data_IF_793261193678
#
_entry.id   IF_793261193678
#
_cell.length_a   1.000
_cell.length_b   1.000
_cell.length_c   1.000
_cell.angle_alpha   90.00
_cell.angle_beta   90.00
_cell.angle_gamma   90.00
#
_symmetry.space_group_name_H-M   'P 1'
#
loop_
_entity.id
_entity.type
_entity.pdbx_description
1 polymer ?
#
# COMPACT_ATOMS: atom_id res chain seq x y z
N UNK A 1 -3.33 -21.19 28.25
CA UNK A 1 -3.46 -20.34 27.07
C UNK A 1 -4.09 -19.05 28.14
N UNK A 2 -2.97 -18.31 28.29
CA UNK A 2 -3.82 -17.09 28.93
C UNK A 2 -4.35 -16.54 27.70
N UNK A 3 -5.45 -15.54 28.08
CA UNK A 3 -5.70 -14.82 26.91
C UNK A 3 -4.82 -13.68 26.72
N UNK A 4 -4.38 -13.48 25.31
CA UNK A 4 -3.30 -12.15 25.11
C UNK A 4 -3.91 -11.13 25.38
N UNK A 5 -3.35 -10.84 26.33
CA UNK A 5 -3.63 -8.88 27.00
C UNK A 5 -4.07 -8.64 25.11
N UNK A 6 -5.13 -7.67 24.97
CA UNK A 6 -5.24 -6.85 23.95
C UNK A 6 -4.84 -5.67 24.23
N UNK A 7 -3.62 -5.09 23.27
CA UNK A 7 -2.98 -3.79 23.20
C UNK A 7 -3.90 -2.80 23.44
N UNK A 8 -4.17 -2.07 24.37
CA UNK A 8 -4.80 -1.11 23.79
C UNK A 8 -4.18 0.26 23.14
N UNK A 9 -4.31 0.81 22.08
CA UNK A 9 -4.20 2.54 21.88
C UNK A 9 -4.85 3.24 22.01
N UNK A 10 -4.44 4.47 21.92
CA UNK A 10 -5.16 5.52 22.65
C UNK A 10 -4.75 6.79 22.03
N UNK A 11 -4.97 7.92 22.03
CA UNK A 11 -4.45 8.93 20.99
C UNK A 11 -3.84 9.50 22.70
N UNK A 12 -2.58 8.95 22.27
CA UNK A 12 -2.16 9.15 24.10
C UNK A 12 -1.54 10.72 24.61
N UNK A 13 -1.19 11.21 23.29
CA UNK A 13 -0.46 12.35 23.24
C UNK A 13 -1.44 13.64 23.16
N UNK A 14 -2.66 13.89 23.49
CA UNK A 14 -3.73 15.26 23.61
C UNK A 14 -4.02 15.82 22.21
N UNK A 15 -4.03 14.90 21.34
CA UNK A 15 -4.50 15.71 19.96
C UNK A 15 -5.83 15.06 19.68
N UNK A 16 -6.50 15.48 20.14
CA UNK A 16 -8.04 14.99 19.99
C UNK A 16 -8.66 14.18 18.98
N UNK A 17 -7.95 14.91 17.85
CA UNK A 17 -8.57 14.27 16.77
C UNK A 17 -7.69 14.79 15.22
N UNK A 18 -7.00 13.70 14.08
CA UNK A 18 -6.59 13.99 13.10
C UNK A 18 -7.30 14.45 11.83
N UNK A 19 -8.41 14.52 12.00
CA UNK A 19 -8.70 15.32 11.08
C UNK A 19 -8.45 16.00 9.67
N UNK A 20 -7.43 16.94 10.48
CA UNK A 20 -6.85 17.93 9.57
C UNK A 20 -5.80 17.43 8.66
N UNK A 21 -5.29 16.19 8.83
CA UNK A 21 -4.50 15.83 7.79
C UNK A 21 -5.35 15.01 7.08
N UNK A 22 -6.74 14.54 7.23
CA UNK A 22 -7.67 14.21 5.75
C UNK A 22 -8.51 15.55 5.61
N UNK A 23 -7.92 16.86 5.40
CA UNK A 23 -8.93 17.95 5.00
C UNK A 23 -8.38 18.08 3.78
N UNK A 24 -9.43 18.96 3.02
CA UNK A 24 -8.99 19.96 1.52
C UNK A 24 -8.18 20.59 1.87
N UNK A 25 -7.14 21.08 1.41
CA UNK A 25 -6.23 21.88 0.77
C UNK A 25 -5.85 22.90 -0.29
N UNK A 26 -5.56 23.93 -0.29
CA UNK A 26 -5.41 24.82 -1.99
C UNK A 26 -3.46 24.49 -2.37
N UNK A 27 -3.68 23.97 -3.52
CA UNK A 27 -2.26 24.54 -3.99
C UNK A 27 -1.29 25.22 -4.02
N UNK A 28 0.43 24.61 -3.85
CA UNK A 28 0.70 25.69 -3.84
C UNK A 28 1.85 25.69 -5.18
N UNK A 29 1.44 26.08 -6.47
CA UNK A 29 1.84 25.78 -7.46
C UNK A 29 3.23 25.89 -7.76
N UNK A 30 3.79 27.70 -6.91
CA UNK A 30 5.32 28.11 -6.94
C UNK A 30 5.92 27.78 -5.88
N UNK A 31 7.55 27.39 -6.31
CA UNK A 31 8.17 27.07 -5.42
C UNK A 31 8.18 27.97 -4.29
N UNK A 32 7.77 27.39 -2.81
CA UNK A 32 8.13 28.07 -1.77
C UNK A 32 9.41 27.28 -0.99
N UNK A 33 10.49 28.46 -0.02
CA UNK A 33 11.37 27.90 0.44
C UNK A 33 10.64 27.42 1.73
N UNK A 34 11.96 26.31 2.32
CA UNK A 34 11.37 25.92 3.71
C UNK A 34 12.36 26.63 4.54
N UNK A 35 12.35 26.01 5.74
CA UNK A 35 13.16 26.10 7.38
C UNK A 35 13.89 25.05 7.38
N UNK A 36 15.47 25.36 7.07
CA UNK A 36 15.85 24.10 7.45
C UNK A 36 16.53 23.55 9.16
N UNK A 37 16.34 22.74 9.75
CA UNK A 37 16.80 22.71 10.76
C UNK A 37 17.20 21.31 11.13
N UNK A 38 18.97 21.25 11.25
CA UNK A 38 19.55 20.30 11.88
C UNK A 38 20.92 20.41 10.13
N UNK A 39 21.04 19.36 9.67
CA UNK A 39 21.97 19.50 8.33
C UNK A 39 21.54 18.49 7.50
N UNK A 40 21.19 19.18 6.28
CA UNK A 40 20.35 17.73 4.98
C UNK A 40 21.38 17.60 4.27
N UNK A 41 22.37 16.38 4.42
CA UNK A 41 23.61 16.47 3.36
C UNK A 41 23.43 17.03 1.85
N UNK A 42 24.36 17.49 1.65
CA UNK A 42 24.86 18.58 0.48
C UNK A 42 24.57 17.94 -1.14
N UNK A 43 24.52 16.28 -0.83
CA UNK A 43 25.34 15.31 -1.90
C UNK A 43 23.70 14.75 -2.29
N UNK A 44 22.30 14.82 -1.38
CA UNK A 44 21.18 14.87 -2.36
C UNK A 44 20.64 15.85 -2.94
N UNK A 45 20.71 15.53 -4.20
CA UNK A 45 20.47 16.38 -5.39
C UNK A 45 19.06 15.67 -6.47
N UNK A 46 17.90 16.19 -6.16
CA UNK A 46 17.10 15.80 -6.77
C UNK A 46 15.92 16.31 -6.27
N UNK A 47 14.60 15.05 -6.82
CA UNK A 47 12.79 15.30 -6.49
C UNK A 47 12.26 14.53 -6.01
N UNK A 48 12.26 14.84 -4.92
CA UNK A 48 11.13 13.96 -3.43
C UNK A 48 9.92 14.35 -4.16
N UNK A 49 9.11 12.98 -4.96
CA UNK A 49 7.55 13.71 -5.24
C UNK A 49 6.99 12.24 -4.42
N UNK A 50 5.53 12.98 -4.19
CA UNK A 50 4.68 12.42 -3.44
C UNK A 50 3.63 12.37 -3.75
N UNK A 51 2.29 12.10 -3.60
CA UNK A 51 1.22 11.61 -4.01
C UNK A 51 0.01 11.39 -3.35
N UNK A 52 -1.29 12.18 -2.86
CA UNK A 52 -2.13 11.50 -1.88
C UNK A 52 -3.20 12.46 -2.79
N UNK A 53 -3.98 12.17 -1.63
CA UNK A 53 -5.28 12.95 -1.82
C UNK A 53 -5.37 14.42 -1.00
N UNK A 54 -6.18 15.08 -2.00
CA UNK A 54 -5.75 16.96 -1.24
C UNK A 54 -6.86 17.34 -1.67
N UNK A 55 -7.99 16.82 -1.32
CA UNK A 55 -9.03 17.53 -1.99
C UNK A 55 -10.33 16.40 -1.23
N UNK A 56 -10.53 16.68 -0.14
CA UNK A 56 -11.95 15.46 0.66
C UNK A 56 -13.29 16.26 -0.11
N UNK A 57 -13.65 17.78 -0.44
CA UNK A 57 -15.20 17.84 -0.42
C UNK A 57 -15.06 18.86 -1.45
N UNK A 58 -15.97 18.65 -2.11
CA UNK A 58 -16.29 19.79 -3.57
C UNK A 58 -17.61 20.28 -3.57
N UNK A 59 -17.73 21.47 -3.62
CA UNK A 59 -19.26 22.43 -3.52
C UNK A 59 -19.67 21.91 -1.69
N UNK A 60 -20.66 21.59 -2.09
CA UNK A 60 -21.41 20.61 -0.40
C UNK A 60 -21.63 19.33 -0.55
N UNK A 61 -20.28 18.70 -1.29
CA UNK A 61 -20.21 17.20 -1.38
C UNK A 61 -18.85 16.62 -0.66
N UNK A 62 -19.29 15.63 0.18
CA UNK A 62 -18.01 15.27 0.64
C UNK A 62 -17.92 13.72 0.26
N UNK A 63 -16.17 13.51 -0.12
CA UNK A 63 -15.87 12.13 -0.58
C UNK A 63 -16.44 11.27 0.58
N UNK A 64 -16.27 10.22 0.83
CA UNK A 64 -16.63 8.84 1.85
C UNK A 64 -15.41 8.13 2.03
N UNK A 65 -14.53 8.06 1.34
CA UNK A 65 -13.66 6.89 1.38
C UNK A 65 -12.27 8.04 1.27
N UNK A 66 -10.71 7.35 1.66
CA UNK A 66 -9.60 8.05 1.62
C UNK A 66 -9.10 8.19 0.42
N UNK A 67 -9.56 6.60 -0.39
CA UNK A 67 -8.95 7.03 -1.74
C UNK A 67 -9.71 7.21 -3.16
N UNK A 68 -11.26 8.73 -2.46
CA UNK A 68 -12.03 8.82 -3.33
C UNK A 68 -11.44 10.49 -3.63
N UNK A 69 -10.45 10.84 -2.58
CA UNK A 69 -9.95 12.12 -2.43
C UNK A 69 -8.97 12.43 -4.38
N UNK A 70 -9.69 13.81 -4.28
CA UNK A 70 -8.63 14.53 -5.72
C UNK A 70 -7.32 14.66 -5.45
N UNK A 71 -6.30 13.95 -6.02
CA UNK A 71 -5.15 13.46 -5.89
C UNK A 71 -4.33 14.68 -6.35
N UNK A 72 -3.25 15.38 -5.19
CA UNK A 72 -2.47 15.89 -5.14
C UNK A 72 -0.58 15.76 -5.00
N UNK A 73 -0.23 16.03 -6.14
CA UNK A 73 1.21 15.86 -6.73
C UNK A 73 1.87 16.97 -5.57
N UNK A 74 2.50 16.09 -4.88
CA UNK A 74 4.01 17.33 -3.87
C UNK A 74 5.19 16.98 -4.33
N UNK A 75 6.02 18.36 -4.69
CA UNK A 75 7.29 17.99 -4.94
C UNK A 75 8.33 18.32 -3.85
N UNK A 76 9.61 17.94 -3.47
CA UNK A 76 10.41 18.77 -2.55
C UNK A 76 11.94 18.38 -3.33
N UNK A 77 12.11 19.89 -3.97
CA UNK A 77 13.23 19.97 -4.53
C UNK A 77 14.40 20.38 -3.74
N UNK A 78 15.22 19.06 -3.59
CA UNK A 78 16.50 19.05 -2.83
C UNK A 78 17.83 19.56 -3.59
N UNK A 79 18.50 20.46 -3.02
CA UNK A 79 19.70 20.82 -3.52
C UNK A 79 20.57 21.34 -2.46
N UNK A 80 22.32 20.79 -2.99
CA UNK A 80 23.25 21.79 -1.72
C UNK A 80 22.64 22.00 -0.57
N UNK A 81 21.97 21.17 0.44
CA UNK A 81 21.30 20.93 1.74
C UNK A 81 20.12 21.73 1.55
N UNK A 82 19.43 22.58 0.36
CA UNK A 82 18.82 23.43 0.34
C UNK A 82 17.10 22.59 0.05
N UNK A 83 15.84 22.85 0.48
CA UNK A 83 14.67 21.94 0.17
C UNK A 83 13.79 23.28 -0.23
N UNK A 84 13.09 23.13 -1.74
CA UNK A 84 11.83 23.94 -1.96
C UNK A 84 10.67 22.96 -1.64
N UNK A 85 9.72 23.78 -1.99
CA UNK A 85 8.24 22.73 -1.93
C UNK A 85 7.21 23.30 -2.73
N UNK A 86 6.95 23.29 -3.01
CA UNK A 86 5.04 23.14 -4.34
C UNK A 86 4.68 21.43 -4.40
N UNK A 87 3.17 22.37 -4.85
CA UNK A 87 2.43 20.63 -5.02
C UNK A 87 1.14 22.04 -6.30
N UNK A 88 0.72 20.39 -6.54
CA UNK A 88 -0.53 20.85 -7.76
C UNK A 88 -1.36 19.63 -7.66
N UNK A 89 -2.65 19.78 -8.02
CA UNK A 89 -3.93 18.69 -8.16
C UNK A 89 -3.70 18.42 -9.81
N UNK A 90 -3.54 16.74 -9.91
CA UNK A 90 -3.53 16.06 -10.70
C UNK A 90 -4.93 16.17 -11.65
N UNK A 91 -4.79 17.33 -12.99
CA UNK A 91 -5.98 17.43 -13.86
C UNK A 91 -6.33 16.00 -14.67
N UNK A 92 -6.45 15.57 -14.08
CA UNK A 92 -7.57 14.42 -14.09
C UNK A 92 -9.28 14.29 -15.12
N UNK A 93 -9.29 14.05 -15.61
CA UNK A 93 -10.92 14.18 -15.78
C UNK A 93 -11.90 14.44 -14.66
N UNK A 94 -11.80 13.45 -14.04
CA UNK A 94 -12.66 13.52 -12.50
C UNK A 94 -12.49 14.99 -12.49
N UNK A 95 -11.22 15.36 -11.59
CA UNK A 95 -11.23 16.82 -11.48
C UNK A 95 -12.06 17.94 -12.13
N UNK A 96 -11.10 17.69 -13.40
CA UNK A 96 -11.95 18.46 -14.04
C UNK A 96 -13.17 18.74 -14.43
N UNK A 97 -14.31 17.92 -14.34
CA UNK A 97 -15.73 17.60 -14.19
C UNK A 97 -16.65 17.93 -12.78
N UNK A 98 -15.33 17.65 -11.91
CA UNK A 98 -15.85 18.02 -10.44
C UNK A 98 -15.64 19.74 -10.31
N UNK A 99 -14.83 20.15 -10.68
CA UNK A 99 -14.51 21.85 -10.42
C UNK A 99 -15.22 22.53 -11.34
N UNK A 100 -15.68 22.49 -12.78
CA UNK A 100 -16.37 23.08 -13.61
C UNK A 100 -18.11 23.05 -12.89
N UNK A 101 -18.21 21.59 -12.58
CA UNK A 101 -19.77 21.71 -11.97
C UNK A 101 -20.32 21.81 -10.40
N UNK A 102 -18.96 21.95 -9.52
CA UNK A 102 -18.90 22.69 -8.13
C UNK A 102 -19.47 21.66 -7.96
N UNK A 103 -19.80 20.12 -7.89
CA UNK A 103 -20.12 18.78 -7.23
C UNK A 103 -19.40 17.49 -7.67
N UNK A 104 -19.50 16.42 -6.60
CA UNK A 104 -18.99 15.13 -7.52
C UNK A 104 -19.71 14.87 -8.52
N UNK A 105 -19.54 14.72 -9.53
CA UNK A 105 -19.81 13.77 -10.91
C UNK A 105 -19.91 13.05 -11.42
N UNK A 106 -18.93 12.31 -11.04
CA UNK A 106 -18.34 10.58 -11.35
C UNK A 106 -18.10 9.95 -9.47
N UNK A 107 -18.81 8.69 -9.88
CA UNK A 107 -18.75 7.69 -8.80
C UNK A 107 -17.31 7.36 -8.71
N UNK A 108 -16.98 7.60 -7.19
CA UNK A 108 -15.53 6.80 -6.53
C UNK A 108 -15.61 5.62 -6.29
N UNK A 109 -14.73 5.28 -5.54
CA UNK A 109 -14.47 3.76 -4.79
C UNK A 109 -15.15 3.57 -3.51
N UNK A 110 -15.54 4.68 -2.46
CA UNK A 110 -16.50 4.66 -1.65
C UNK A 110 -17.65 5.59 -1.62
N UNK A 111 -17.80 6.57 -2.96
CA UNK A 111 -18.11 7.86 -3.07
C UNK A 111 -19.42 7.48 -4.07
N UNK A 112 -20.71 7.41 -3.91
CA UNK A 112 -21.81 7.33 -5.10
C UNK A 112 -21.80 9.08 -5.54
N UNK A 113 -22.23 9.53 -6.75
CA UNK A 113 -22.66 10.37 -7.51
C UNK A 113 -24.00 10.60 -7.43
N UNK A 114 -24.62 11.34 -6.58
CA UNK A 114 -25.82 11.99 -7.30
C UNK A 114 -26.44 12.32 -8.37
N UNK A 115 -27.65 11.51 -8.80
CA UNK A 115 -28.19 11.82 -10.12
C UNK A 115 -28.26 12.75 -10.70
N UNK A 116 -27.81 13.78 -11.53
CA UNK A 116 -27.74 14.56 -12.48
C UNK A 116 -29.27 14.98 -12.43
N UNK A 117 -29.84 16.03 -11.83
CA UNK A 117 -30.96 16.65 -12.05
C UNK A 117 -31.23 16.91 -13.32
N UNK A 118 -30.06 17.05 -14.73
CA UNK A 118 -31.06 17.76 -16.30
C UNK A 118 -31.20 16.62 -16.66
N UNK A 119 -30.62 15.41 -16.52
CA UNK A 119 -30.89 14.07 -17.24
C UNK A 119 -32.26 13.44 -17.27
N UNK A 120 -33.32 13.01 -17.66
CA UNK A 120 -34.33 12.67 -18.13
C UNK A 120 -34.22 11.03 -16.69
N UNK A 121 -35.22 10.18 -16.31
CA UNK A 121 -35.11 8.88 -15.91
C UNK A 121 -34.33 8.19 -16.96
N UNK A 122 -34.64 8.21 -17.98
CA UNK A 122 -34.33 7.18 -19.18
C UNK A 122 -32.83 6.93 -19.41
N UNK A 123 -32.57 8.25 -19.45
CA UNK A 123 -31.13 8.63 -19.24
C UNK A 123 -30.14 8.31 -18.19
N UNK A 124 -30.62 8.25 -16.99
CA UNK A 124 -29.95 8.13 -15.70
C UNK A 124 -30.14 6.60 -15.75
N UNK A 125 -31.01 5.63 -16.58
CA UNK A 125 -31.40 3.93 -16.21
C UNK A 125 -30.14 4.05 -17.19
N UNK A 126 -29.75 4.20 -18.20
CA UNK A 126 -28.87 3.86 -19.26
C UNK A 126 -27.68 3.61 -19.23
N UNK A 127 -27.13 4.64 -18.66
CA UNK A 127 -25.78 5.29 -17.48
C UNK A 127 -25.68 4.52 -16.91
N UNK A 128 -26.50 3.64 -16.24
CA UNK A 128 -26.12 2.96 -14.97
C UNK A 128 -25.56 1.42 -15.24
N UNK A 129 -25.73 0.93 -16.66
CA UNK A 129 -25.58 -0.38 -17.24
C UNK A 129 -24.87 -1.00 -17.93
N UNK A 130 -23.32 -0.95 -17.66
CA UNK A 130 -22.67 -1.90 -18.41
C UNK A 130 -22.78 -3.27 -17.11
N UNK A 131 -22.64 -4.83 -17.84
CA UNK A 131 -22.90 -5.37 -17.67
C UNK A 131 -21.24 -6.17 -17.67
N UNK A 132 -20.63 -6.96 -16.44
CA UNK A 132 -19.57 -7.52 -16.31
C UNK A 132 -20.05 -8.81 -17.35
N UNK A 133 -18.32 -8.77 -17.93
CA UNK A 133 -18.32 -10.24 -18.35
C UNK A 133 -18.77 -11.10 -17.43
N UNK A 134 -19.25 -12.41 -18.53
CA UNK A 134 -19.57 -13.11 -17.19
C UNK A 134 -18.96 -14.40 -16.85
N UNK A 135 -17.12 -14.31 -16.74
CA UNK A 135 -16.19 -14.59 -16.14
C UNK A 135 -15.27 -13.27 -15.68
N UNK A 136 -14.65 -13.44 -14.53
CA UNK A 136 -13.69 -12.33 -13.96
C UNK A 136 -12.60 -13.04 -14.23
N UNK A 137 -11.23 -12.21 -14.95
CA UNK A 137 -9.95 -12.56 -14.87
C UNK A 137 -8.94 -11.67 -14.70
N UNK A 138 -7.89 -12.49 -14.38
CA UNK A 138 -7.06 -11.27 -13.72
C UNK A 138 -5.70 -11.38 -14.79
N UNK A 139 -5.66 -10.41 -15.95
CA UNK A 139 -4.39 -10.38 -16.67
C UNK A 139 -3.13 -9.42 -16.09
N UNK A 140 -2.02 -10.75 -16.23
CA UNK A 140 -0.77 -9.64 -16.26
C UNK A 140 -0.22 -9.27 -17.48
N UNK A 141 0.17 -7.65 -17.75
CA UNK A 141 0.32 -7.44 -18.39
C UNK A 141 1.94 -6.99 -18.51
N UNK A 142 2.77 -6.89 -20.11
CA UNK A 142 4.00 -6.47 -19.98
C UNK A 142 3.91 -4.90 -20.80
N UNK A 143 4.06 -3.85 -20.44
CA UNK A 143 4.48 -2.59 -20.86
C UNK A 143 6.05 -2.34 -21.13
N UNK A 144 6.20 -2.04 -22.83
CA UNK A 144 7.77 -1.95 -22.80
C UNK A 144 8.34 -0.85 -22.30
N UNK A 145 9.70 -0.37 -22.15
CA UNK A 145 9.93 0.79 -21.91
C UNK A 145 9.97 1.83 -23.02
N UNK A 146 9.03 2.76 -23.01
CA UNK A 146 9.28 3.84 -24.13
C UNK A 146 10.18 4.56 -24.46
N UNK A 147 10.56 4.90 -25.68
CA UNK A 147 11.77 5.82 -25.47
C UNK A 147 10.94 7.40 -25.30
N UNK A 148 10.83 8.18 -24.37
CA UNK A 148 10.06 9.33 -24.28
C UNK A 148 9.43 9.73 -25.24
N UNK A 149 8.53 10.03 -26.25
CA UNK A 149 7.96 10.37 -26.90
C UNK A 149 6.73 10.96 -26.32
N UNK A 150 6.21 12.33 -26.63
CA UNK A 150 4.81 12.86 -25.70
C UNK A 150 3.57 12.17 -25.95
N UNK A 151 3.63 11.46 -26.88
CA UNK A 151 2.04 10.36 -27.08
C UNK A 151 2.45 8.86 -27.12
N UNK A 152 1.58 8.64 -25.99
CA UNK A 152 0.93 7.11 -25.97
C UNK A 152 2.03 6.06 -25.08
N UNK A 153 2.14 6.20 -24.31
CA UNK A 153 2.13 5.63 -22.85
C UNK A 153 2.50 3.68 -22.97
N UNK A 154 1.28 3.35 -23.51
CA UNK A 154 1.09 2.07 -23.72
C UNK A 154 0.97 1.16 -25.13
N UNK A 155 1.79 1.86 -25.49
CA UNK A 155 2.11 1.56 -27.11
C UNK A 155 2.94 -0.02 -27.01
N UNK A 156 2.48 -1.16 -27.58
CA UNK A 156 3.13 -1.94 -27.76
C UNK A 156 3.27 -3.27 -26.29
N UNK A 157 2.26 -2.64 -25.36
CA UNK A 157 1.58 -3.40 -23.87
C UNK A 157 1.28 -4.35 -24.92
N UNK A 158 1.31 -6.08 -23.97
CA UNK A 158 1.04 -7.44 -24.15
C UNK A 158 0.49 -7.88 -23.40
N UNK A 159 -0.23 -8.61 -22.90
CA UNK A 159 -0.80 -9.74 -22.00
C UNK A 159 0.14 -10.95 -21.84
N UNK A 160 1.00 -10.98 -21.18
CA UNK A 160 1.75 -11.80 -20.41
C UNK A 160 1.27 -13.44 -20.24
N UNK A 161 0.09 -13.11 -19.08
CA UNK A 161 -1.03 -14.03 -19.17
C UNK A 161 -2.26 -13.67 -18.54
N UNK A 162 -2.86 -14.84 -18.45
CA UNK A 162 -4.71 -14.57 -17.97
C UNK A 162 -5.22 -15.37 -17.06
N UNK A 163 -5.22 -15.12 -16.04
CA UNK A 163 -5.50 -16.23 -14.94
C UNK A 163 -6.71 -16.04 -14.60
N UNK A 164 -7.74 -17.23 -14.92
CA UNK A 164 -9.06 -16.89 -14.43
C UNK A 164 -9.27 -16.71 -12.71
N UNK A 165 -10.29 -15.99 -12.71
CA UNK A 165 -10.43 -15.95 -11.03
C UNK A 165 -10.77 -17.02 -10.02
N UNK A 166 -10.47 -17.44 -9.02
CA UNK A 166 -11.02 -19.03 -8.38
C UNK A 166 -12.58 -18.78 -8.16
N UNK A 167 -13.33 -17.57 -8.02
CA UNK A 167 -14.67 -17.50 -8.27
C UNK A 167 -14.94 -16.37 -9.47
N UNK A 168 -15.74 -16.76 -10.14
CA UNK A 168 -15.93 -16.44 -11.74
C UNK A 168 -16.92 -14.75 -11.34
N UNK A 169 -18.33 -15.02 -10.13
CA UNK A 169 -18.82 -13.37 -9.47
C UNK A 169 -17.98 -12.85 -8.70
N UNK A 170 -17.30 -13.55 -8.13
CA UNK A 170 -16.97 -12.38 -7.11
C UNK A 170 -15.10 -12.80 -7.14
N UNK A 171 -14.46 -11.89 -8.12
CA UNK A 171 -12.98 -12.16 -8.16
C UNK A 171 -12.59 -11.32 -6.66
N UNK A 172 -11.33 -11.62 -6.76
CA UNK A 172 -10.38 -11.33 -5.74
C UNK A 172 -9.84 -9.55 -5.51
N UNK A 173 -9.92 -8.48 -5.09
CA UNK A 173 -9.15 -7.91 -5.07
C UNK A 173 -7.78 -7.83 -4.44
N UNK A 174 -7.13 -7.00 -5.33
CA UNK A 174 -5.51 -7.30 -5.51
C UNK A 174 -5.10 -5.54 -5.27
N UNK A 175 -3.58 -5.33 -4.67
CA UNK A 175 -3.25 -4.43 -4.49
C UNK A 175 -1.98 -4.01 -5.25
N UNK A 176 -0.85 -4.68 -5.04
CA UNK A 176 0.40 -5.03 -5.50
C UNK A 176 1.00 -6.51 -5.57
N UNK A 177 1.56 -6.95 -6.39
CA UNK A 177 2.43 -8.31 -6.64
C UNK A 177 3.69 -8.37 -6.35
N UNK A 178 4.03 -9.80 -6.08
CA UNK A 178 5.39 -9.95 -6.05
C UNK A 178 6.19 -10.42 -7.68
N UNK A 179 7.46 -9.53 -7.38
CA UNK A 179 8.24 -10.08 -8.48
C UNK A 179 9.69 -10.68 -8.29
N UNK A 180 10.51 -11.66 -8.58
CA UNK A 180 11.37 -11.69 -8.74
C UNK A 180 12.68 -11.80 -10.29
N UNK A 181 13.33 -12.13 -9.90
CA UNK A 181 14.22 -11.80 -11.58
C UNK A 181 13.08 -13.16 -12.63
N UNK A 182 12.69 -13.92 -12.15
CA UNK A 182 12.31 -14.74 -13.60
C UNK A 182 10.78 -15.13 -13.25
N UNK A 183 10.49 -14.70 -12.25
CA UNK A 183 8.46 -14.92 -11.94
C UNK A 183 7.66 -13.65 -11.05
N UNK A 184 6.39 -14.00 -11.50
CA UNK A 184 5.28 -12.93 -11.21
C UNK A 184 4.90 -13.78 -10.16
N UNK A 185 4.80 -13.44 -9.00
CA UNK A 185 3.63 -13.97 -7.98
C UNK A 185 2.28 -13.08 -7.74
N UNK A 186 1.18 -13.46 -8.48
CA UNK A 186 0.08 -12.81 -7.52
C UNK A 186 -0.68 -13.71 -6.79
N UNK A 187 -0.78 -12.82 -5.47
CA UNK A 187 -2.11 -13.30 -4.36
C UNK A 187 -3.26 -12.90 -4.47
N UNK A 188 -3.82 -13.98 -4.93
CA UNK A 188 -5.79 -14.13 -4.80
C UNK A 188 -5.68 -14.37 -3.02
N UNK A 189 -5.85 -13.21 -2.59
CA UNK A 189 -6.44 -12.73 -1.31
C UNK A 189 -8.39 -13.30 -1.24
N UNK A 190 -8.37 -13.66 -0.26
CA UNK A 190 -10.19 -13.96 -0.10
C UNK A 190 -11.13 -12.12 0.36
N UNK A 191 -10.14 -11.13 0.24
CA UNK A 191 -10.99 -9.77 -0.18
C UNK A 191 -11.30 -10.18 -1.81
N UNK A 192 -13.13 -10.05 -1.99
CA UNK A 192 -13.60 -10.09 -3.16
C UNK A 192 -14.41 -9.62 -3.27
N UNK A 193 -14.81 -9.03 -4.57
CA UNK A 193 -15.39 -8.02 -5.17
C UNK A 193 -16.63 -8.56 -5.34
N UNK A 194 -17.52 -8.70 -5.02
CA UNK A 194 -19.23 -8.85 -5.37
C UNK A 194 -19.58 -8.06 -6.59
N UNK A 195 -19.46 -8.74 -7.94
CA UNK A 195 -19.71 -8.03 -8.96
C UNK A 195 -21.14 -7.40 -9.70
N UNK A 196 -22.31 -8.35 -8.39
CA UNK A 196 -23.52 -8.21 -8.48
C UNK A 196 -23.76 -7.13 -7.74
N UNK A 197 -23.93 -7.32 -6.67
CA UNK A 197 -23.59 -6.28 -5.66
C UNK A 197 -23.46 -4.91 -5.90
N UNK A 198 -21.61 -4.53 -6.99
CA UNK A 198 -21.17 -3.35 -7.42
C UNK A 198 -22.41 -2.93 -8.24
N UNK A 199 -22.44 -3.95 -9.56
CA UNK A 199 -23.69 -3.16 -10.58
C UNK A 199 -25.05 -2.63 -10.50
N UNK A 200 -25.53 -3.63 -9.16
CA UNK A 200 -26.92 -3.14 -8.94
C UNK A 200 -26.89 -2.08 -7.70
N UNK A 201 -25.37 -1.78 -7.19
CA UNK A 201 -25.37 -1.00 -6.11
C UNK A 201 -25.88 0.23 -6.64
N UNK A 202 -25.35 1.44 -7.55
CA UNK A 202 -26.06 2.48 -8.10
C UNK A 202 -27.29 2.21 -7.94
N UNK A 203 -27.75 1.59 -7.79
CA UNK A 203 -29.81 1.10 -8.16
C UNK A 203 -30.12 1.18 -6.57
N UNK A 204 -29.14 0.74 -5.43
CA UNK A 204 -29.58 0.78 -3.94
C UNK A 204 -28.50 1.86 -3.45
N UNK A 205 -28.20 2.66 -4.35
CA UNK A 205 -27.07 3.99 -3.46
C UNK A 205 -26.40 3.31 -2.68
N UNK A 206 -25.55 2.09 -3.18
CA UNK A 206 -24.66 1.46 -2.48
C UNK A 206 -22.97 2.10 -3.49
N UNK A 207 -22.09 2.12 -2.78
CA UNK A 207 -20.69 2.61 -3.98
C UNK A 207 -20.10 1.28 -4.01
N UNK A 208 -18.72 1.29 -5.24
CA UNK A 208 -18.56 0.26 -4.95
C UNK A 208 -17.78 -0.54 -3.59
N UNK A 209 -17.16 0.04 -2.89
CA UNK A 209 -16.48 -0.55 -1.56
C UNK A 209 -17.31 -0.99 -0.69
N UNK A 210 -19.24 -0.77 -0.95
CA UNK A 210 -19.70 -1.86 -0.34
C UNK A 210 -19.91 -2.87 -0.93
N UNK A 211 -19.28 -3.46 -2.00
CA UNK A 211 -19.82 -4.63 -2.57
C UNK A 211 -18.24 -5.66 -1.94
N UNK A 212 -17.41 -4.85 -1.36
CA UNK A 212 -16.18 -6.02 -1.03
C UNK A 212 -16.93 -6.44 0.21
N UNK A 213 -16.43 -7.66 0.01
CA UNK A 213 -16.51 -8.70 0.96
C UNK A 213 -15.06 -9.68 1.51
N UNK A 214 -14.93 -9.56 2.97
CA UNK A 214 -14.06 -10.48 3.74
C UNK A 214 -14.82 -12.29 3.70
N UNK A 215 -14.04 -13.01 3.20
CA UNK A 215 -14.24 -14.90 2.86
C UNK A 215 -13.50 -15.35 4.15
N UNK A 216 -13.31 -15.97 5.66
CA UNK A 216 -12.32 -16.21 6.07
C UNK A 216 -12.61 -17.61 6.20
N UNK A 217 -13.04 -18.43 5.70
CA UNK A 217 -13.33 -19.40 4.71
C UNK A 217 -12.49 -19.99 3.67
N UNK A 218 -12.10 -18.85 2.63
CA UNK A 218 -11.61 -19.37 1.80
C UNK A 218 -10.18 -18.79 1.57
N UNK A 219 -9.04 -19.77 1.48
CA UNK A 219 -7.87 -19.76 1.63
C UNK A 219 -7.15 -18.82 0.69
N UNK A 220 -6.03 -18.61 0.64
CA UNK A 220 -5.39 -17.55 -0.20
C UNK A 220 -4.58 -18.78 -0.86
N UNK A 221 -4.02 -17.94 -2.11
CA UNK A 221 -3.51 -18.65 -3.78
C UNK A 221 -2.76 -17.92 -4.03
N UNK A 222 -1.60 -18.30 -3.63
CA UNK A 222 -0.03 -17.64 -4.91
C UNK A 222 -0.11 -18.06 -6.17
N UNK A 223 -0.57 -17.67 -7.17
CA UNK A 223 -0.47 -18.10 -8.48
C UNK A 223 1.26 -17.59 -9.34
N UNK A 224 2.02 -18.28 -9.60
CA UNK A 224 3.24 -18.51 -9.76
C UNK A 224 3.34 -18.04 -11.42
N UNK A 225 3.94 -16.99 -12.13
CA UNK A 225 4.01 -17.25 -13.18
C UNK A 225 5.28 -16.99 -13.63
N UNK A 226 5.62 -17.65 -14.82
CA UNK A 226 7.38 -17.26 -15.65
C UNK A 226 6.61 -16.23 -16.34
N UNK A 227 8.18 -15.38 -16.41
CA UNK A 227 8.25 -13.83 -16.91
C UNK A 227 8.54 -13.77 -18.32
N UNK A 228 9.09 -14.77 -18.64
CA UNK A 228 9.30 -14.94 -20.26
C UNK A 228 8.10 -15.61 -21.24
N UNK A 229 7.70 -16.88 -20.50
CA UNK A 229 6.62 -17.75 -20.60
C UNK A 229 5.17 -17.31 -21.05
N UNK A 230 5.35 -16.67 -19.79
CA UNK A 230 3.75 -16.25 -19.07
C UNK A 230 3.12 -17.81 -18.97
N UNK A 231 3.67 -18.53 -18.67
CA UNK A 231 3.15 -19.78 -17.71
C UNK A 231 2.92 -19.79 -16.68
N UNK A 232 1.62 -19.86 -16.07
CA UNK A 232 1.25 -20.50 -14.87
C UNK A 232 1.60 -21.21 -14.15
N UNK A 233 2.31 -21.61 -13.65
CA UNK A 233 2.49 -22.88 -12.66
C UNK A 233 1.68 -23.43 -12.00
N UNK A 234 0.62 -22.77 -11.34
CA UNK A 234 -0.50 -22.87 -10.63
C UNK A 234 -1.89 -23.46 -11.63
N UNK A 235 -1.91 -23.33 -12.83
CA UNK A 235 -2.77 -24.27 -13.55
C UNK A 235 -2.52 -25.40 -14.22
N UNK A 236 -1.08 -25.97 -14.31
CA UNK A 236 -0.20 -26.73 -14.95
C UNK A 236 -0.35 -28.09 -14.16
N UNK A 237 0.17 -28.10 -12.72
CA UNK A 237 1.02 -28.94 -12.12
C UNK A 237 0.26 -28.42 -10.18
N UNK A 238 0.37 -27.43 -9.67
CA UNK A 238 0.74 -27.11 -7.90
C UNK A 238 -0.40 -25.81 -8.04
N UNK A 239 -0.99 -25.59 -6.91
CA UNK A 239 -1.28 -24.72 -6.64
C UNK A 239 -0.81 -24.48 -4.69
N UNK A 240 -0.42 -23.26 -4.80
CA UNK A 240 0.16 -22.63 -3.28
C UNK A 240 -0.78 -21.93 -2.64
N UNK A 241 -1.57 -22.54 -0.67
CA UNK A 241 -2.76 -22.10 -0.55
C UNK A 241 -1.99 -21.92 0.93
N UNK A 242 -2.20 -20.65 1.14
CA UNK A 242 -1.80 -20.23 2.44
C UNK A 242 -3.42 -19.92 3.39
N UNK A 243 -3.61 -20.01 4.64
CA UNK A 243 -4.43 -19.47 5.37
C UNK A 243 -5.31 -18.10 4.92
N UNK A 244 -6.27 -17.88 5.01
CA UNK A 244 -6.82 -16.37 4.93
C UNK A 244 -6.01 -14.88 5.34
N UNK A 245 -5.62 -14.39 4.29
CA UNK A 245 -4.81 -13.13 4.54
C UNK A 245 -5.43 -11.82 3.18
N UNK A 246 -4.82 -10.90 4.37
CA UNK A 246 -5.07 -9.61 3.58
C UNK A 246 -3.86 -8.87 3.27
N UNK A 247 -3.45 -8.62 1.73
CA UNK A 247 -2.25 -7.51 1.76
C UNK A 247 -2.21 -6.70 0.74
N UNK A 248 -1.68 -5.74 1.51
CA UNK A 248 -1.98 -4.24 0.37
C UNK A 248 -0.53 -4.16 -0.63
N UNK A 249 0.71 -4.11 0.66
CA UNK A 249 1.92 -4.01 0.05
C UNK A 249 2.67 -5.35 0.40
N UNK A 250 3.84 -5.87 -1.16
CA UNK A 250 4.76 -6.83 -1.24
C UNK A 250 5.84 -5.85 -0.11
N UNK A 251 7.17 -6.50 0.58
CA UNK A 251 8.33 -6.25 0.77
C UNK A 251 9.37 -5.89 -0.29
N UNK A 252 9.28 -7.33 -0.64
CA UNK A 252 10.31 -7.72 -1.78
C UNK A 252 10.24 -9.39 -2.09
N UNK A 253 10.37 -9.87 -3.27
CA UNK A 253 10.61 -11.41 -3.27
C UNK A 253 11.75 -11.40 -4.28
N UNK A 254 12.56 -12.70 -4.21
CA UNK A 254 13.49 -13.06 -4.58
C UNK A 254 13.63 -14.24 -4.59
N UNK A 255 14.60 -15.37 -5.63
CA UNK A 255 14.79 -16.84 -5.78
C UNK A 255 16.27 -17.32 -5.15
N UNK A 256 15.96 -18.29 -4.59
CA UNK A 256 16.91 -18.68 -3.74
C UNK A 256 17.20 -20.39 -3.44
N UNK A 257 17.84 -21.13 -3.90
CA UNK A 257 18.03 -22.60 -3.82
C UNK A 257 17.16 -23.12 -4.44
N UNK A 258 16.21 -22.77 -5.19
CA UNK A 258 15.01 -23.46 -6.18
C UNK A 258 13.72 -23.39 -5.13
N UNK A 259 13.43 -22.22 -4.39
CA UNK A 259 12.71 -21.53 -3.67
C UNK A 259 12.25 -19.90 -4.11
N UNK A 260 11.05 -19.96 -4.16
CA UNK A 260 10.82 -18.51 -4.33
C UNK A 260 10.22 -18.04 -2.94
N UNK A 261 10.99 -17.01 -2.28
CA UNK A 261 11.13 -16.29 -0.90
C UNK A 261 10.32 -14.90 -1.17
N UNK A 262 9.10 -14.90 -0.21
CA UNK A 262 8.23 -13.83 -1.10
C UNK A 262 7.76 -12.95 0.58
N UNK A 263 8.27 -11.59 0.56
CA UNK A 263 8.29 -10.98 1.83
C UNK A 263 6.97 -9.82 1.74
N UNK A 264 5.67 -9.85 2.62
CA UNK A 264 5.17 -8.41 2.33
C UNK A 264 4.11 -9.04 3.78
N UNK A 265 3.79 -7.51 3.70
CA UNK A 265 2.84 -6.70 4.91
C UNK A 265 1.17 -7.71 5.07
N UNK A 266 0.80 -8.38 6.18
CA UNK A 266 -0.41 -9.21 5.55
C UNK A 266 -0.79 -9.22 7.05
N UNK A 267 -2.29 -9.35 6.95
CA UNK A 267 -3.17 -9.52 8.37
C UNK A 267 -3.56 -10.78 8.30
N UNK A 268 -4.63 -10.99 9.32
CA UNK A 268 -5.52 -11.70 9.25
C UNK A 268 -6.64 -11.69 9.17
N UNK A 269 -7.34 -10.44 8.74
CA UNK A 269 -8.51 -10.31 8.71
C UNK A 269 -8.34 -9.10 6.98
N UNK A 270 -9.69 -8.82 6.64
CA UNK A 270 -9.89 -8.50 5.49
C UNK A 270 -10.50 -6.46 5.64
N UNK A 271 -10.83 -5.98 7.02
CA UNK A 271 -10.92 -5.10 7.50
C UNK A 271 -10.68 -3.71 7.10
N UNK A 272 -9.39 -3.56 6.29
CA UNK A 272 -8.06 -2.49 5.95
C UNK A 272 -9.22 -1.68 5.30
N UNK A 273 -9.93 -1.84 4.18
CA UNK A 273 -10.78 -1.48 3.52
C UNK A 273 -11.79 -0.28 3.93
N UNK A 274 -12.58 -1.10 4.81
CA UNK A 274 -13.25 -0.37 5.92
C UNK A 274 -13.15 0.44 6.76
N UNK A 275 -11.79 0.26 7.47
CA UNK A 275 -11.52 1.19 7.96
C UNK A 275 -10.90 2.48 7.67
N UNK A 276 -10.82 2.82 6.81
CA UNK A 276 -10.27 4.01 5.67
C UNK A 276 -11.49 4.79 5.36
N UNK A 277 -12.21 4.61 5.87
CA UNK A 277 -13.84 5.24 5.81
C UNK A 277 -13.40 7.21 6.16
N UNK A 278 -13.70 8.26 5.80
CA UNK A 278 -13.50 9.06 6.15
C UNK A 278 -13.97 9.56 7.66
N UNK A 279 -15.38 9.40 7.62
CA UNK A 279 -15.92 9.45 8.85
C UNK A 279 -15.45 8.53 9.74
N UNK A 280 -14.75 7.73 10.12
CA UNK A 280 -13.59 7.17 11.02
C UNK A 280 -12.55 8.01 10.92
N UNK A 281 -11.92 8.51 10.19
CA UNK A 281 -10.65 9.43 10.10
C UNK A 281 -10.89 10.89 10.86
N UNK A 282 -11.79 10.94 10.95
CA UNK A 282 -12.44 12.33 11.03
C UNK A 282 -13.10 12.38 12.67
N UNK A 283 -13.35 11.31 13.24
CA UNK A 283 -13.82 11.23 14.69
C UNK A 283 -12.70 11.54 15.61
N UNK A 284 -13.39 11.81 16.95
CA UNK A 284 -12.43 12.15 18.05
C UNK A 284 -12.84 12.06 19.30
N UNK A 285 -11.79 11.47 20.19
CA UNK A 285 -12.08 11.11 21.50
C UNK A 285 -12.05 10.11 21.62
N UNK A 286 -13.24 9.59 22.64
CA UNK A 286 -13.12 8.00 22.47
C UNK A 286 -13.48 7.45 21.32
N UNK A 287 -14.52 7.90 20.22
CA UNK A 287 -14.67 7.21 19.64
C UNK A 287 -13.73 6.75 18.56
N UNK A 288 -12.53 7.63 18.30
CA UNK A 288 -11.21 7.59 17.45
C UNK A 288 -10.87 6.96 18.31
N UNK A 289 -10.93 6.57 19.43
CA UNK A 289 -9.82 5.45 19.96
C UNK A 289 -10.89 3.80 19.89
N UNK A 290 -12.10 3.62 19.88
CA UNK A 290 -12.46 2.80 19.91
C UNK A 290 -11.99 2.03 18.14
N UNK A 291 -12.12 2.72 17.03
CA UNK A 291 -11.31 2.42 15.57
C UNK A 291 -10.07 2.15 15.80
N UNK A 292 -9.31 3.19 16.30
CA UNK A 292 -8.09 2.71 16.44
C UNK A 292 -7.31 1.42 17.12
N UNK A 293 -8.58 0.64 18.25
CA UNK A 293 -8.50 -0.66 18.78
C UNK A 293 -9.54 -1.75 18.17
N UNK A 294 -10.08 -1.27 16.29
CA UNK A 294 -10.62 -1.98 15.98
C UNK A 294 -10.22 -2.13 14.60
N UNK A 295 -8.99 -1.60 14.46
CA UNK A 295 -8.10 -1.57 13.27
C UNK A 295 -7.14 -3.05 13.00
N UNK A 296 -7.60 -3.19 11.28
CA UNK A 296 -6.60 -4.27 10.77
C UNK A 296 -5.41 -4.16 10.96
N UNK A 297 -4.65 -4.66 11.48
CA UNK A 297 -3.30 -4.89 12.33
C UNK A 297 -2.33 -5.66 11.08
N UNK A 298 -1.59 -4.90 10.72
CA UNK A 298 -0.78 -5.62 9.14
C UNK A 298 1.05 -5.79 9.94
N UNK A 299 1.64 -7.17 9.56
CA UNK A 299 2.40 -7.34 10.04
C UNK A 299 3.51 -7.99 8.77
N UNK A 300 4.69 -7.77 8.86
CA UNK A 300 5.73 -8.51 7.68
C UNK A 300 6.39 -9.89 8.20
N UNK A 301 5.52 -10.92 6.58
CA UNK A 301 5.64 -12.04 6.87
C UNK A 301 6.70 -12.79 5.39
N UNK A 302 7.28 -13.71 6.18
CA UNK A 302 7.66 -14.30 4.88
C UNK A 302 6.81 -15.99 5.01
N UNK A 303 6.58 -15.41 2.93
CA UNK A 303 6.69 -17.04 2.50
C UNK A 303 7.75 -17.64 1.91
N UNK A 304 7.56 -19.20 2.05
CA UNK A 304 8.59 -19.78 0.71
C UNK A 304 8.36 -20.68 0.02
N UNK A 305 7.94 -20.68 -1.39
CA UNK A 305 7.39 -21.44 -1.96
C UNK A 305 8.40 -22.54 -3.28
N UNK A 306 8.44 -23.76 -3.12
CA UNK A 306 9.61 -24.66 -3.76
C UNK A 306 8.74 -24.62 -4.90
N UNK A 307 9.71 -24.37 -5.47
CA UNK A 307 10.06 -24.34 -7.26
C UNK A 307 9.59 -26.04 -7.71
N UNK A 308 10.24 -26.93 -7.20
CA UNK A 308 10.20 -28.39 -7.96
C UNK A 308 9.32 -28.86 -6.99
N UNK A 309 8.05 -28.89 -7.54
CA UNK A 309 7.16 -30.32 -7.02
C UNK A 309 6.34 -30.56 -8.19
N UNK A 310 6.72 -32.41 -8.14
CA UNK A 310 6.31 -33.15 -9.05
C UNK A 310 5.62 -34.42 -8.46
N UNK A 311 5.58 -35.49 -9.37
CA UNK A 311 4.90 -36.33 -8.69
C UNK A 311 5.17 -37.50 -7.65
N UNK A 312 6.55 -37.29 -7.62
CA UNK A 312 7.55 -38.04 -6.68
C UNK A 312 7.58 -37.08 -5.62
N UNK A 313 7.11 -36.13 -5.22
CA UNK A 313 7.29 -35.21 -4.36
C UNK A 313 6.82 -35.83 -3.11
N UNK A 314 7.42 -36.04 -1.97
CA UNK A 314 6.53 -36.54 -0.69
C UNK A 314 5.11 -35.71 -0.08
N UNK A 315 4.39 -36.56 0.27
CA UNK A 315 2.77 -36.20 1.38
C UNK A 315 3.35 -36.09 2.48
N UNK A 316 2.86 -34.43 3.49
CA UNK A 316 2.83 -34.26 4.55
C UNK A 316 4.10 -34.10 5.56
N UNK A 317 5.37 -33.91 4.38
CA UNK A 317 6.64 -33.72 4.83
C UNK A 317 6.50 -32.03 4.39
N UNK A 318 7.41 -31.25 5.42
CA UNK A 318 8.02 -29.86 4.70
C UNK A 318 8.97 -29.67 3.88
N UNK A 319 8.19 -29.39 3.04
CA UNK A 319 9.60 -29.13 1.62
C UNK A 319 10.38 -28.19 1.81
N UNK A 320 10.50 -27.25 2.42
CA UNK A 320 11.34 -26.08 2.89
C UNK A 320 12.38 -26.42 4.02
N UNK A 321 12.25 -27.68 4.26
CA UNK A 321 13.17 -28.15 5.35
C UNK A 321 14.65 -28.30 5.15
N UNK A 322 14.95 -27.75 4.05
CA UNK A 322 16.47 -27.63 3.80
C UNK A 322 16.73 -25.76 3.62
N UNK A 323 15.75 -24.67 3.51
CA UNK A 323 16.15 -23.65 3.58
C UNK A 323 15.77 -22.94 5.56
N UNK A 324 16.70 -21.93 5.36
CA UNK A 324 17.00 -21.56 6.60
C UNK A 324 15.33 -20.93 6.99
N UNK A 325 14.61 -20.59 6.43
CA UNK A 325 13.50 -20.23 6.98
C UNK A 325 12.57 -20.42 7.75
N UNK A 326 11.79 -20.33 9.11
CA UNK A 326 10.51 -21.38 9.68
C UNK A 326 9.55 -21.86 8.82
N UNK A 327 8.92 -20.91 7.86
CA UNK A 327 8.07 -20.96 7.07
C UNK A 327 8.00 -22.37 6.47
N UNK A 328 6.88 -23.04 6.05
CA UNK A 328 6.76 -24.52 5.80
C UNK A 328 5.88 -23.93 4.81
N UNK A 329 5.82 -25.37 4.01
CA UNK A 329 5.39 -26.20 2.67
C UNK A 329 5.18 -27.36 2.77
N UNK A 330 3.99 -27.37 2.92
CA UNK A 330 3.58 -29.37 2.88
C UNK A 330 2.19 -29.25 1.58
N UNK A 331 2.87 -30.70 1.19
CA UNK A 331 1.94 -31.07 0.09
C UNK A 331 0.67 -32.10 0.57
N UNK A 332 -0.36 -31.34 0.40
CA UNK A 332 -1.62 -32.16 1.43
C UNK A 332 -2.38 -32.96 0.05
N UNK A 333 -2.25 -32.37 -1.57
CA UNK A 333 -3.02 -33.56 -2.30
C UNK A 333 -2.08 -32.83 -3.89
N UNK A 334 -2.17 -34.05 -4.37
CA UNK A 334 -1.67 -33.96 -5.67
C UNK A 334 -1.25 -32.86 -6.38
N UNK A 335 -1.90 -31.69 -6.29
CA UNK A 335 -1.58 -30.59 -6.90
C UNK A 335 -1.52 -29.52 -5.68
N UNK A 336 -1.78 -29.48 -4.46
CA UNK A 336 -1.85 -28.76 -3.61
C UNK A 336 -1.00 -28.92 -2.44
N UNK A 337 -0.24 -27.47 -2.60
CA UNK A 337 1.04 -27.48 -1.36
C UNK A 337 0.23 -25.88 -0.21
N UNK A 338 0.38 -26.61 0.92
CA UNK A 338 -0.31 -25.36 1.85
C UNK A 338 0.89 -24.45 2.66
N UNK A 339 0.92 -24.02 2.56
CA UNK A 339 2.13 -22.43 3.25
C UNK A 339 1.83 -21.83 4.30
N UNK A 340 2.63 -21.87 5.31
CA UNK A 340 2.37 -21.45 6.64
C UNK A 340 3.50 -19.78 6.34
N UNK A 341 3.40 -18.79 6.82
CA UNK A 341 4.55 -17.94 6.90
C UNK A 341 5.28 -18.25 8.22
N UNK A 342 6.88 -17.33 8.14
CA UNK A 342 7.46 -16.83 9.10
C UNK A 342 7.33 -15.20 9.27
N UNK A 343 7.57 -15.06 11.03
CA UNK A 343 7.13 -13.42 10.92
C UNK A 343 8.64 -13.06 10.80
N UNK A 344 8.77 -11.31 10.24
CA UNK A 344 9.90 -11.13 10.11
C UNK A 344 10.40 -10.06 10.91
N UNK A 345 9.72 -10.21 12.32
CA UNK A 345 9.30 -9.37 13.11
C UNK A 345 10.44 -9.96 14.45
N UNK A 346 10.24 -8.92 15.55
CA UNK A 346 9.89 -9.43 17.08
C UNK A 346 8.94 -9.23 18.08
N UNK A 347 8.48 -9.66 19.60
CA UNK A 347 7.39 -8.75 19.40
C UNK A 347 7.49 -7.73 19.87
N UNK A 348 8.14 -6.66 20.02
CA UNK A 348 8.32 -5.33 20.11
C UNK A 348 7.81 -4.72 19.08
N UNK A 349 7.24 -5.17 17.89
CA UNK A 349 6.45 -4.84 16.50
C UNK A 349 5.48 -4.19 17.14
N UNK A 350 4.73 -5.20 18.04
CA UNK A 350 3.11 -5.09 18.34
C UNK A 350 3.07 -4.01 19.62
N UNK A 351 3.82 -3.41 19.95
CA UNK A 351 3.43 -2.06 20.57
C UNK A 351 3.49 -0.91 19.46
N UNK A 352 3.83 -1.15 18.37
CA UNK A 352 4.06 -0.03 16.83
C UNK A 352 2.48 -0.39 16.25
N UNK A 353 2.02 -1.50 16.55
CA UNK A 353 0.50 -1.67 16.23
C UNK A 353 0.38 -2.55 14.40
N UNK A 354 1.77 -2.85 14.07
CA UNK A 354 2.03 -3.21 13.08
C UNK A 354 3.24 -2.66 11.94
N UNK A 355 2.96 -2.92 11.10
CA UNK A 355 4.22 -2.24 9.63
C UNK A 355 3.48 -2.31 8.62
N UNK A 356 3.28 -0.66 7.80
CA UNK A 356 2.89 -0.42 6.26
C UNK A 356 4.03 0.26 5.99
N UNK A 357 3.35 0.63 4.72
CA UNK A 357 4.49 1.70 3.64
C UNK A 357 5.74 0.70 3.49
N UNK A 358 5.74 -0.43 3.14
CA UNK A 358 7.32 -1.03 3.30
C UNK A 358 8.26 -0.58 2.22
N UNK A 359 9.44 0.21 2.29
CA UNK A 359 10.72 0.13 1.47
C UNK A 359 11.48 -0.70 2.04
N UNK A 360 12.60 -0.64 0.90
CA UNK A 360 13.53 -1.23 0.29
C UNK A 360 14.69 -0.60 -0.48
N UNK A 361 15.94 -0.74 -0.42
CA UNK A 361 17.00 -0.03 -1.25
C UNK A 361 16.60 -0.74 -2.78
N UNK A 362 15.87 -0.20 -3.13
CA UNK A 362 14.96 -0.99 -4.54
C UNK A 362 15.80 -1.21 -5.51
N UNK A 363 16.75 0.20 -6.12
CA UNK A 363 17.71 0.07 -6.60
C UNK A 363 18.84 -0.83 -6.92
N UNK A 364 19.16 -1.68 -5.29
CA UNK A 364 20.17 -2.48 -5.66
C UNK A 364 19.84 -4.12 -5.47
N UNK A 365 18.94 -4.16 -4.64
CA UNK A 365 17.77 -5.44 -3.32
C UNK A 365 16.64 -5.84 -4.53
N UNK A 366 15.84 -5.13 -4.91
CA UNK A 366 14.67 -5.09 -5.64
C UNK A 366 15.22 -6.95 -6.72
N UNK A 367 14.42 -7.67 -6.30
CA UNK A 367 14.54 -9.21 -6.66
C UNK A 367 15.67 -10.26 -6.54
N UNK A 368 16.49 -9.52 -5.41
CA UNK A 368 17.42 -10.18 -4.59
C UNK A 368 17.14 -10.33 -2.92
N UNK A 369 18.17 -11.25 -2.77
CA UNK A 369 18.30 -11.12 -0.85
C UNK A 369 18.49 -10.06 -0.09
N UNK A 370 17.96 -9.82 0.85
CA UNK A 370 18.48 -8.48 1.08
C UNK A 370 18.40 -8.57 2.83
N UNK A 371 18.40 -7.40 3.56
CA UNK A 371 18.42 -7.19 5.09
C UNK A 371 17.70 -6.32 5.53
N UNK A 372 17.76 -5.35 5.08
CA UNK A 372 17.39 -3.85 5.56
C UNK A 372 15.88 -3.65 4.75
N UNK A 373 14.55 -3.64 5.36
CA UNK A 373 13.26 -2.62 4.51
C UNK A 373 13.07 -1.57 5.66
N UNK A 374 12.38 -0.71 5.40
CA UNK A 374 12.05 0.34 6.31
C UNK A 374 10.13 0.73 5.73
N UNK A 375 9.72 1.06 7.25
CA UNK A 375 7.82 1.45 7.29
C UNK A 375 8.00 2.22 8.16
N UNK A 376 6.31 2.38 8.02
CA UNK A 376 5.66 3.29 8.82
C UNK A 376 5.32 2.04 10.11
N UNK A 377 5.10 2.71 11.30
CA UNK A 377 4.15 1.81 12.24
C UNK A 377 2.58 2.10 12.36
N UNK A 378 1.51 1.54 12.96
CA UNK A 378 0.16 1.86 11.97
C UNK A 378 -0.21 1.47 13.99
N UNK A 379 -0.19 2.35 15.24
CA UNK A 379 -1.01 2.44 16.11
C UNK A 379 -1.74 2.66 15.79
N UNK A 380 -2.01 3.86 14.67
CA UNK A 380 -3.15 4.81 14.33
C UNK A 380 -3.64 4.40 12.83
N UNK A 381 -5.07 5.26 12.67
CA UNK A 381 -5.47 5.06 11.32
C UNK A 381 -4.02 5.63 10.12
N UNK A 382 -3.44 6.58 10.15
CA UNK A 382 -1.89 6.86 9.45
C UNK A 382 -0.59 6.55 10.12
N UNK A 383 0.42 6.42 9.72
CA UNK A 383 1.84 6.23 10.08
C UNK A 383 1.67 6.97 11.65
N UNK A 384 2.37 6.64 12.62
CA UNK A 384 2.84 7.72 13.51
C UNK A 384 4.21 6.98 14.07
N UNK A 385 5.06 6.26 13.23
CA UNK A 385 6.18 6.10 13.71
C UNK A 385 7.15 5.53 12.38
N UNK A 386 8.33 5.76 12.15
CA UNK A 386 9.08 5.38 11.25
C UNK A 386 10.04 3.83 11.55
N UNK A 387 10.18 3.11 10.68
CA UNK A 387 10.59 1.75 11.72
C UNK A 387 11.61 0.98 10.59
N UNK A 388 12.97 1.11 10.67
CA UNK A 388 13.77 0.00 10.23
C UNK A 388 14.24 -1.40 10.51
N UNK A 389 13.75 -2.00 9.56
CA UNK A 389 13.52 -3.77 10.27
C UNK A 389 14.59 -4.53 9.84
N UNK A 390 15.26 -4.90 10.58
CA UNK A 390 16.56 -5.94 10.44
C UNK A 390 15.55 -7.52 9.88
N UNK A 391 15.68 -7.98 9.07
CA UNK A 391 15.22 -9.37 8.86
C UNK A 391 15.65 -10.83 9.01
N UNK A 392 17.25 -10.53 9.41
CA UNK A 392 17.95 -11.74 10.05
C UNK A 392 17.58 -11.38 11.37
N UNK A 393 17.66 -10.68 11.85
CA UNK A 393 17.95 -10.47 13.15
C UNK A 393 16.11 -9.93 13.82
N UNK A 394 15.30 -10.04 13.21
CA UNK A 394 14.38 -9.61 13.92
C UNK A 394 14.20 -8.22 14.60
N UNK A 395 15.16 -7.38 14.47
CA UNK A 395 15.77 -6.42 15.39
C UNK A 395 14.95 -4.64 14.87
N UNK A 396 14.65 -4.15 15.46
CA UNK A 396 13.80 -2.81 14.62
C UNK A 396 14.74 -1.86 15.37
N UNK A 397 15.04 -0.22 14.82
CA UNK A 397 15.28 0.76 14.93
C UNK A 397 13.77 1.79 15.01
N UNK A 398 13.62 2.15 15.20
CA UNK A 398 12.43 3.17 15.53
C UNK A 398 12.68 4.89 15.75
N UNK A 399 12.49 5.71 14.75
CA UNK A 399 11.71 7.25 14.68
C UNK A 399 10.31 7.38 14.76
N UNK A 400 10.10 8.41 16.27
CA UNK A 400 8.86 8.36 16.53
C UNK A 400 8.68 9.96 17.24
N UNK A 401 7.83 10.84 17.11
CA UNK A 401 7.74 12.19 17.47
C UNK A 401 6.48 12.18 18.24
N UNK A 402 6.04 12.85 18.97
CA UNK A 402 4.90 13.46 19.62
C UNK A 402 3.72 14.11 18.97
N UNK A 403 2.69 13.48 18.41
CA UNK A 403 2.37 14.48 17.54
C UNK A 403 2.48 14.73 16.29
N UNK A 404 3.50 13.85 15.74
CA UNK A 404 3.53 13.94 14.29
C UNK A 404 3.61 12.24 13.92
N UNK A 405 3.07 12.40 12.47
CA UNK A 405 2.56 11.14 11.35
C UNK A 405 3.73 11.55 10.24
N UNK A 406 4.52 10.34 10.44
CA UNK A 406 5.17 10.08 9.40
C UNK A 406 4.38 9.47 7.94
N UNK A 407 5.16 9.34 7.08
CA UNK A 407 4.23 9.29 5.81
C UNK A 407 5.63 8.06 5.25
N UNK A 408 5.05 7.03 4.17
CA UNK A 408 6.40 6.20 3.56
C UNK A 408 7.39 6.40 3.79
N UNK A 409 8.38 5.95 4.24
CA UNK A 409 9.63 6.21 3.96
C UNK A 409 10.25 6.12 2.79
N UNK A 410 11.29 7.08 2.09
CA UNK A 410 12.11 6.47 0.87
C UNK A 410 13.66 6.80 1.09
N UNK A 411 14.27 5.54 0.67
CA UNK A 411 15.53 5.07 0.82
C UNK A 411 16.35 5.56 -0.82
N UNK A 412 17.25 6.78 0.30
CA UNK A 412 18.17 7.06 -0.97
C UNK A 412 19.50 6.63 -0.36
N UNK A 413 20.48 5.88 -1.62
CA UNK A 413 21.55 5.48 -1.18
C UNK A 413 22.68 6.90 -1.37
N UNK A 414 23.52 6.78 -0.56
CA UNK A 414 24.59 7.64 -0.95
C UNK A 414 25.47 7.42 -2.00
N UNK A 415 26.41 8.64 -2.29
CA UNK A 415 27.21 8.30 -3.52
C UNK A 415 28.47 7.28 -3.09
N UNK A 416 28.45 6.23 -3.85
CA UNK A 416 29.13 5.28 -3.40
C UNK A 416 29.11 4.57 -2.56
N UNK A 417 28.09 4.45 -1.90
CA UNK A 417 27.74 3.28 -1.62
C UNK A 417 27.81 1.69 -1.07
N UNK A 418 28.38 1.15 0.13
CA UNK A 418 29.08 -0.18 -0.05
C UNK A 418 27.99 -1.25 0.78
N UNK A 419 27.44 -0.23 1.87
CA UNK A 419 26.68 -0.91 2.53
C UNK A 419 25.26 -1.27 1.82
N UNK A 420 24.26 -1.75 2.50
CA UNK A 420 22.78 -2.30 2.26
C UNK A 420 22.37 -0.97 2.54
N UNK A 421 22.29 -0.50 3.69
CA UNK A 421 22.00 0.87 4.09
C UNK A 421 22.74 1.90 4.29
N UNK A 422 23.65 2.31 3.80
CA UNK A 422 24.66 3.53 3.34
C UNK A 422 23.56 4.41 2.58
N UNK A 423 22.90 5.52 3.37
CA UNK A 423 22.08 6.21 2.62
C UNK A 423 20.90 7.10 4.01
N UNK A 424 20.39 8.16 3.07
CA UNK A 424 19.20 8.31 3.67
C UNK A 424 18.18 7.42 3.87
N UNK A 425 16.78 7.81 4.77
CA UNK A 425 15.45 8.08 4.34
C UNK A 425 14.93 9.42 3.99
N UNK A 426 14.00 9.29 3.52
CA UNK A 426 12.84 10.43 3.23
C UNK A 426 11.42 10.39 3.70
N UNK A 427 11.19 11.19 4.78
CA UNK A 427 9.53 11.13 4.90
C UNK A 427 9.32 12.47 4.95
N UNK A 428 7.88 12.27 4.44
CA UNK A 428 7.09 13.88 4.82
C UNK A 428 6.49 13.56 5.72
N UNK A 429 6.87 14.56 7.28
CA UNK A 429 6.19 14.02 8.64
C UNK A 429 4.97 15.33 8.57
N UNK A 430 3.67 14.70 9.13
CA UNK A 430 2.49 15.74 9.18
C UNK A 430 2.13 15.54 10.52
N UNK A 431 1.59 16.85 10.98
CA UNK A 431 0.86 17.29 12.24
C UNK A 431 -0.57 17.89 12.25
N UNK A 432 -1.63 17.65 13.25
CA UNK A 432 -2.50 17.54 12.66
C UNK A 432 -2.63 18.77 13.83
N UNK A 433 -1.77 19.37 14.73
CA UNK A 433 -1.74 21.03 15.36
C UNK A 433 -1.20 21.87 14.47
N UNK A 434 -2.43 23.20 14.51
CA UNK A 434 -1.54 24.37 14.09
C UNK A 434 -0.71 25.04 14.14
N UNK A 435 -0.34 25.10 14.76
CA UNK A 435 0.61 25.58 16.00
C UNK A 435 2.32 24.63 15.66
N UNK A 436 2.22 23.90 15.18
CA UNK A 436 3.26 22.96 14.17
C UNK A 436 3.31 22.92 12.98
N UNK A 437 4.64 22.99 12.32
CA UNK A 437 4.64 23.02 11.25
C UNK A 437 4.87 21.43 10.69
N UNK A 438 4.53 20.92 9.21
CA UNK A 438 5.34 19.88 8.49
C UNK A 438 6.34 19.71 7.77
N UNK A 439 6.90 18.64 7.86
CA UNK A 439 8.80 18.89 7.17
C UNK A 439 8.66 17.62 6.56
N UNK A 440 9.58 17.94 6.07
CA UNK A 440 10.31 16.81 5.12
C UNK A 440 11.61 16.31 6.31
N UNK A 441 11.75 15.16 6.61
CA UNK A 441 12.62 14.61 7.41
C UNK A 441 13.27 13.68 6.65
N UNK A 442 14.84 14.11 7.15
CA UNK A 442 15.78 13.54 6.84
C UNK A 442 16.81 12.31 7.99
N UNK A 443 16.48 11.00 7.85
CA UNK A 443 17.09 10.33 8.57
C UNK A 443 18.49 9.54 8.22
N UNK A 444 19.54 9.55 9.07
CA UNK A 444 20.77 8.27 8.67
C UNK A 444 19.72 7.31 8.73
N UNK A 445 20.51 6.58 7.24
CA UNK A 445 19.79 5.51 7.03
C UNK A 445 20.12 3.91 7.98
N UNK A 446 21.30 4.24 8.73
CA UNK A 446 22.54 3.14 9.35
C UNK A 446 21.91 2.96 10.67
N UNK A 447 22.02 4.49 11.34
CA UNK A 447 22.04 4.52 12.57
C UNK A 447 20.14 4.84 12.97
N UNK A 448 19.34 5.19 11.92
CA UNK A 448 18.02 5.58 11.95
C UNK A 448 18.03 6.84 13.30
N UNK A 449 19.02 7.94 13.24
CA UNK A 449 18.87 9.01 13.60
C UNK A 449 18.82 10.09 12.85
N UNK A 450 18.00 11.60 13.22
CA UNK A 450 18.02 12.28 12.65
C UNK A 450 18.85 13.44 12.43
N UNK A 451 19.29 13.35 10.75
CA UNK A 451 20.23 14.51 10.32
C UNK A 451 19.84 15.95 10.24
N UNK A 452 18.33 16.13 9.43
CA UNK A 452 17.98 17.47 9.87
C UNK A 452 16.56 17.27 9.06
N UNK A 453 15.49 18.42 9.62
CA UNK A 453 13.96 18.28 8.45
C UNK A 453 13.67 19.86 7.53
N UNK A 454 13.57 20.07 6.98
CA UNK A 454 12.92 21.14 6.33
C UNK A 454 11.26 21.31 6.43
N UNK A 455 11.43 22.59 7.05
CA UNK A 455 10.13 22.86 7.84
C UNK A 455 9.29 24.16 6.33
N UNK A 456 7.74 23.07 6.34
CA UNK A 456 7.08 23.86 5.44
C UNK A 456 5.78 24.48 5.86
N UNK A 457 6.31 25.49 5.57
CA UNK A 457 5.02 26.74 5.62
C UNK A 457 3.74 26.74 5.77
N UNK A 458 3.27 25.11 5.12
CA UNK A 458 1.42 25.09 4.44
C UNK A 458 1.64 23.59 5.10
N UNK A 459 0.06 23.72 4.98
CA UNK A 459 -0.71 22.42 5.57
C UNK A 459 -0.49 21.41 4.23
N UNK A 460 -0.03 20.35 4.44
CA UNK A 460 -0.34 19.40 3.80
C UNK A 460 -0.89 18.04 4.27
N UNK A 461 -1.63 17.33 3.58
CA UNK A 461 -2.33 16.18 3.93
C UNK A 461 -1.40 14.90 4.07
N UNK A 462 -2.26 13.97 4.29
CA UNK A 462 -1.18 12.70 4.80
C UNK A 462 -1.64 11.93 2.88
N UNK A 463 -0.58 11.76 2.64
CA UNK A 463 -0.18 11.20 0.95
C UNK A 463 0.11 9.60 1.44
N UNK A 464 0.07 8.75 -0.05
CA UNK A 464 0.28 7.59 0.48
C UNK A 464 2.01 7.07 -0.25
N UNK A 465 2.06 7.33 -1.32
CA UNK A 465 3.80 6.98 -2.27
C UNK A 465 4.26 8.04 -2.79
N UNK A 466 5.23 7.53 -2.75
CA UNK A 466 6.32 8.73 -2.83
C UNK A 466 7.67 7.93 -4.10
N UNK A 467 8.36 8.71 -4.55
CA UNK A 467 10.06 8.47 -4.96
C UNK A 467 10.71 9.52 -4.99
N UNK A 468 12.12 9.12 -4.72
CA UNK A 468 13.30 10.09 -5.00
C UNK A 468 13.88 10.28 -6.94
#
# INVERSE_FOLDING_TARGET
NSPKKVQRFTDVRGLPCIERMVSSVEETPEPICTDIVGQIPEWIDGNFLRNGPGKFEIGNQKFNHWFDGMALLHQFKIARGQVTYKSRFLSSDSYQANKENNRITVSEFGTITLPDPCKNIFQRFLSRFELPSRCAYYNIIRVPPTKRTEEETLEGTTVLCTIPSSDKTKPSYYHSFAMTENYVVFVEQPIKMDLFKIVTGKLRRKSISDGFLWDPKRNTIFHVIHKKTGEVRSSSSVKYLAKPLSTFHQINAYEEDGFLVLDMCASDDGLAIANYNIQNLRKSGEALDEVYNTLCRVFPRRFVLPLHVDQDTAYDQNLNARHSSTATAIRIARNKVCCTHEDLHGEDLHHYGGLEFPQINYAKYNTRPYRYFYGCGFRHLVGDSLIKMDVHSKSMKVWEQPGFYPSEPIFVPSPGAAEEDDGVILSVVITPNKDRSTFLLVLDARTFEELGRARVPVNIPYGFHGTF
#
